data_IF_931187657598
#
_entry.id   IF_931187657598
#
_cell.length_a   1.000
_cell.length_b   1.000
_cell.length_c   1.000
_cell.angle_alpha   90.00
_cell.angle_beta   90.00
_cell.angle_gamma   90.00
#
_symmetry.space_group_name_H-M   'P 1'
#
loop_
_entity.id
_entity.type
_entity.pdbx_description
1 polymer ?
#
# COMPACT_ATOMS: atom_id res chain seq x y z
N UNK A 1 -27.57 49.41 24.21
CA UNK A 1 -27.66 47.91 24.48
C UNK A 1 -27.08 46.92 23.11
N UNK A 2 -26.19 46.47 23.16
CA UNK A 2 -25.93 45.60 22.22
C UNK A 2 -26.87 44.93 20.87
N UNK A 3 -26.58 45.34 19.76
CA UNK A 3 -26.61 44.88 18.16
C UNK A 3 -25.51 43.87 17.60
N UNK A 4 -24.57 42.93 19.11
CA UNK A 4 -23.88 42.26 18.59
C UNK A 4 -24.05 40.64 18.97
N UNK A 5 -25.33 40.42 19.05
CA UNK A 5 -25.90 38.95 19.09
C UNK A 5 -26.37 37.92 18.18
N UNK A 6 -26.50 38.35 16.96
CA UNK A 6 -27.04 37.78 15.60
C UNK A 6 -26.15 37.23 14.91
N UNK A 7 -24.95 37.48 14.36
CA UNK A 7 -23.74 36.95 13.19
C UNK A 7 -22.88 36.18 13.72
N UNK A 8 -22.83 35.69 15.04
CA UNK A 8 -21.69 34.93 14.83
C UNK A 8 -22.18 33.02 14.80
N UNK A 9 -23.40 32.65 14.56
CA UNK A 9 -23.75 31.60 14.53
C UNK A 9 -23.88 30.81 12.70
N UNK A 10 -23.22 31.71 11.72
CA UNK A 10 -23.30 31.16 10.77
C UNK A 10 -21.94 31.52 10.04
N UNK A 11 -21.08 31.68 10.58
CA UNK A 11 -19.76 31.26 10.84
C UNK A 11 -18.46 29.50 11.26
N UNK A 12 -19.36 28.61 11.80
CA UNK A 12 -18.95 27.66 12.47
C UNK A 12 -19.37 26.57 11.93
N UNK A 13 -20.02 26.33 10.29
CA UNK A 13 -20.40 25.35 9.72
C UNK A 13 -19.83 25.53 8.28
N UNK A 14 -18.68 26.49 8.32
CA UNK A 14 -17.15 26.11 7.01
C UNK A 14 -16.55 25.85 7.54
N UNK A 15 -16.23 25.19 8.67
CA UNK A 15 -14.94 23.62 8.55
C UNK A 15 -16.08 22.89 8.47
N UNK A 16 -16.53 22.74 7.37
CA UNK A 16 -16.26 20.88 6.41
C UNK A 16 -14.82 20.54 6.27
N UNK A 17 -14.71 19.36 7.21
CA UNK A 17 -13.23 18.70 7.03
C UNK A 17 -13.43 18.79 5.86
N UNK A 18 -12.10 19.31 4.63
CA UNK A 18 -11.96 18.59 3.37
C UNK A 18 -11.18 17.39 3.82
N UNK A 19 -11.86 16.43 4.59
CA UNK A 19 -11.45 14.92 4.73
C UNK A 19 -11.91 14.49 3.38
N UNK A 20 -10.22 15.00 2.55
CA UNK A 20 -9.94 14.18 0.83
C UNK A 20 -10.20 12.95 1.69
N UNK A 21 -11.20 12.40 0.33
CA UNK A 21 -11.64 10.93 -0.16
C UNK A 21 -10.30 10.75 -1.03
N UNK A 22 -9.09 9.68 -0.79
CA UNK A 22 -8.87 9.72 -2.44
C UNK A 22 -8.51 10.36 -3.79
N UNK A 23 -7.90 10.99 -4.12
CA UNK A 23 -8.38 12.31 -5.13
C UNK A 23 -7.81 11.77 -6.64
N UNK A 24 -8.34 11.36 -7.56
CA UNK A 24 -7.82 11.43 -8.58
C UNK A 24 -7.39 12.43 -9.23
N UNK A 25 -5.59 12.63 -9.40
CA UNK A 25 -4.70 13.70 -9.61
C UNK A 25 -4.97 13.81 -10.92
N UNK A 26 -5.48 13.18 -12.11
CA UNK A 26 -4.85 12.78 -13.32
C UNK A 26 -6.50 13.55 -14.28
N UNK A 27 -5.65 14.22 -15.78
CA UNK A 27 -6.88 14.71 -16.70
C UNK A 27 -7.87 13.39 -16.97
N UNK A 28 -9.04 14.02 -16.65
CA UNK A 28 -10.29 13.19 -17.50
C UNK A 28 -10.21 12.30 -18.87
N UNK A 29 -10.22 10.82 -18.36
CA UNK A 29 -9.82 9.93 -19.87
C UNK A 29 -8.97 9.69 -19.87
N UNK A 30 -7.63 10.46 -19.70
CA UNK A 30 -6.09 10.04 -19.55
C UNK A 30 -6.51 8.22 -19.16
N UNK A 31 -4.85 7.48 -19.67
CA UNK A 31 -4.86 6.27 -18.81
C UNK A 31 -4.62 6.12 -17.34
N UNK A 32 -4.05 7.12 -16.90
CA UNK A 32 -3.65 7.44 -15.42
C UNK A 32 -4.99 7.53 -14.01
N UNK A 33 -5.76 8.25 -14.92
CA UNK A 33 -7.16 8.60 -14.47
C UNK A 33 -8.20 7.14 -14.52
N UNK A 34 -8.04 6.40 -15.75
CA UNK A 34 -8.63 5.03 -16.08
C UNK A 34 -8.16 3.81 -14.65
N UNK A 35 -6.67 4.26 -14.45
CA UNK A 35 -6.41 3.44 -13.13
C UNK A 35 -6.48 3.54 -11.87
N UNK A 36 -6.67 4.97 -12.01
CA UNK A 36 -7.15 5.08 -10.85
C UNK A 36 -9.05 4.58 -9.95
N UNK A 37 -9.85 4.76 -11.06
CA UNK A 37 -10.66 3.98 -10.91
C UNK A 37 -11.06 2.47 -10.47
N UNK A 38 -9.72 2.14 -11.18
CA UNK A 38 -9.72 0.31 -10.52
C UNK A 38 -9.56 0.18 -9.58
N UNK A 39 -8.32 1.03 -8.78
CA UNK A 39 -7.78 1.48 -7.34
C UNK A 39 -8.72 1.55 -6.38
N UNK A 40 -9.63 2.79 -6.80
CA UNK A 40 -10.57 3.52 -5.83
C UNK A 40 -11.23 2.59 -4.69
N UNK A 41 -11.76 1.13 -4.92
CA UNK A 41 -12.20 0.50 -4.16
C UNK A 41 -11.19 0.01 -3.23
N UNK A 42 -10.08 -0.14 -3.39
CA UNK A 42 -9.46 -0.47 -2.49
C UNK A 42 -8.75 0.94 -1.54
N UNK A 43 -8.43 1.97 -2.25
CA UNK A 43 -7.85 3.29 -1.51
C UNK A 43 -9.13 3.88 -0.94
N UNK A 44 -9.86 4.02 -1.05
CA UNK A 44 -10.95 4.69 -0.22
C UNK A 44 -11.08 6.17 -0.30
N UNK A 45 -11.33 6.28 0.97
CA UNK A 45 -10.94 7.98 1.52
C UNK A 45 -9.42 7.98 1.97
N UNK A 46 -8.69 6.52 1.87
CA UNK A 46 -7.60 6.56 3.06
C UNK A 46 -6.29 7.21 2.35
N UNK A 47 -6.00 7.12 0.90
CA UNK A 47 -4.92 7.51 -0.09
C UNK A 47 -4.66 7.83 -1.11
N UNK A 48 -4.18 8.64 -1.70
CA UNK A 48 -4.23 9.51 -2.98
C UNK A 48 -3.27 8.38 -4.12
N UNK A 49 -3.42 7.77 -5.26
CA UNK A 49 -2.15 7.21 -5.70
C UNK A 49 -1.42 8.07 -6.55
N UNK A 50 -0.73 7.79 -6.88
CA UNK A 50 0.14 8.42 -7.75
C UNK A 50 1.09 7.06 -8.62
N UNK A 51 0.57 7.30 -9.71
CA UNK A 51 0.85 6.28 -11.22
C UNK A 51 2.38 6.74 -11.71
N UNK A 52 3.27 5.87 -11.29
CA UNK A 52 4.57 5.68 -12.61
C UNK A 52 4.76 4.44 -12.97
N UNK A 53 5.60 5.16 -14.15
CA UNK A 53 6.53 3.74 -14.64
C UNK A 53 7.58 3.57 -14.54
N UNK A 54 8.45 2.19 -14.04
CA UNK A 54 9.72 2.54 -13.63
C UNK A 54 11.31 2.86 -14.13
N UNK A 55 10.82 2.22 -15.43
CA UNK A 55 11.63 3.24 -16.37
C UNK A 55 11.35 4.62 -17.30
N UNK A 56 10.27 5.20 -17.01
CA UNK A 56 10.15 6.23 -17.76
C UNK A 56 8.57 7.31 -16.93
N UNK A 57 9.27 7.36 -15.41
CA UNK A 57 8.26 8.12 -14.60
C UNK A 57 7.53 9.75 -15.13
N UNK A 58 8.25 10.31 -16.17
CA UNK A 58 7.76 11.46 -16.46
C UNK A 58 6.16 11.03 -17.27
N UNK A 59 6.04 10.00 -17.72
CA UNK A 59 5.26 9.69 -18.67
C UNK A 59 3.70 9.80 -18.01
N UNK A 60 3.17 8.88 -17.47
CA UNK A 60 2.31 9.24 -16.39
C UNK A 60 2.08 10.24 -15.67
N UNK A 61 3.00 11.14 -15.65
CA UNK A 61 2.69 12.27 -14.40
C UNK A 61 2.27 13.43 -15.24
N UNK A 62 2.77 13.45 -16.76
CA UNK A 62 2.46 14.12 -17.76
C UNK A 62 0.83 14.91 -17.70
N UNK A 63 0.32 13.38 -17.41
CA UNK A 63 -1.09 13.76 -17.17
C UNK A 63 -1.84 14.48 -16.01
N UNK A 64 -1.00 15.23 -14.92
CA UNK A 64 -1.41 15.54 -14.14
C UNK A 64 -2.40 16.76 -13.99
N UNK A 65 -3.37 16.98 -13.41
CA UNK A 65 -4.29 17.98 -13.29
C UNK A 65 -3.55 19.27 -12.40
N UNK A 66 -3.03 20.06 -12.83
CA UNK A 66 -1.83 21.01 -11.82
C UNK A 66 -3.01 22.00 -10.80
N UNK A 67 -4.58 22.08 -11.66
CA UNK A 67 -5.43 22.21 -10.38
C UNK A 67 -5.76 21.12 -9.05
N UNK A 68 -6.16 19.83 -9.70
CA UNK A 68 -6.26 18.95 -8.48
C UNK A 68 -5.18 18.93 -7.88
N UNK A 69 -4.01 18.66 -8.30
CA UNK A 69 -2.89 18.58 -7.26
C UNK A 69 -2.40 19.59 -6.60
N UNK A 70 -2.58 20.96 -6.98
CA UNK A 70 -2.82 22.22 -5.61
C UNK A 70 -3.83 21.72 -4.96
N UNK A 71 -4.86 21.62 -5.17
CA UNK A 71 -5.74 21.13 -4.29
C UNK A 71 -5.79 20.11 -3.03
N UNK A 72 -5.62 19.09 -3.84
CA UNK A 72 -4.59 18.02 -2.91
C UNK A 72 -3.65 18.46 -1.88
N UNK A 73 -2.96 19.47 -2.05
CA UNK A 73 -1.58 20.14 -1.39
C UNK A 73 -0.59 18.93 -1.44
N UNK A 74 -0.16 18.65 -3.01
CA UNK A 74 1.17 17.53 -2.92
C UNK A 74 1.75 19.10 -3.79
N UNK A 75 2.79 18.90 -2.96
CA UNK A 75 3.97 19.51 -3.84
C UNK A 75 5.16 18.54 -4.22
N UNK A 76 5.82 19.33 -5.24
CA UNK A 76 7.06 18.84 -5.98
C UNK A 76 8.02 17.84 -5.63
N UNK A 77 8.21 17.97 -3.95
CA UNK A 77 8.84 17.11 -3.24
C UNK A 77 8.47 15.63 -3.14
N UNK A 78 7.07 15.55 -3.27
CA UNK A 78 6.82 14.55 -3.31
C UNK A 78 6.86 13.69 -4.33
N UNK A 79 6.62 14.30 -5.31
CA UNK A 79 6.99 13.70 -6.63
C UNK A 79 8.67 13.18 -6.64
N UNK A 80 9.37 14.18 -6.82
CA UNK A 80 11.20 13.94 -6.87
C UNK A 80 11.21 12.86 -5.55
N UNK A 81 10.49 12.88 -4.26
CA UNK A 81 10.64 11.48 -3.79
C UNK A 81 10.46 10.44 -4.02
N UNK A 82 9.26 10.27 -5.04
CA UNK A 82 8.71 9.10 -5.77
C UNK A 82 9.90 8.60 -6.54
N UNK A 83 10.33 9.64 -8.03
CA UNK A 83 10.95 9.20 -8.93
C UNK A 83 12.49 8.28 -8.30
N UNK A 84 12.61 8.95 -6.94
CA UNK A 84 14.24 8.75 -6.23
C UNK A 84 14.35 7.55 -6.18
N UNK A 85 13.07 6.94 -5.60
CA UNK A 85 12.45 5.38 -5.03
C UNK A 85 12.74 4.80 -6.04
N UNK A 86 12.23 4.92 -7.39
CA UNK A 86 12.39 4.03 -8.37
C UNK A 86 13.47 3.39 -8.42
N UNK A 87 13.32 1.56 -8.64
CA UNK A 87 14.42 0.60 -8.75
C UNK A 87 13.91 0.81 -10.17
N UNK A 88 15.48 1.23 -10.98
CA UNK A 88 15.48 0.58 -12.27
C UNK A 88 15.89 -0.83 -12.50
N UNK A 89 15.48 -1.03 -13.76
CA UNK A 89 15.63 -2.88 -14.00
C UNK A 89 14.82 -3.83 -13.11
N UNK A 90 13.71 -3.13 -12.11
CA UNK A 90 12.96 -4.05 -11.26
C UNK A 90 12.54 -5.49 -11.68
N UNK A 91 11.99 -5.30 -13.48
CA UNK A 91 11.83 -6.23 -13.84
C UNK A 91 12.72 -7.38 -14.58
N UNK A 92 13.81 -6.91 -14.47
CA UNK A 92 15.55 -8.41 -14.33
C UNK A 92 15.21 -9.22 -13.11
N UNK A 93 14.71 -8.34 -11.99
CA UNK A 93 14.72 -9.12 -10.95
C UNK A 93 13.32 -9.47 -10.49
N UNK A 94 11.90 -9.74 -11.65
CA UNK A 94 11.05 -10.31 -11.69
C UNK A 94 10.18 -9.90 -11.20
N UNK A 95 9.87 -8.42 -10.49
CA UNK A 95 9.29 -7.35 -10.08
C UNK A 95 8.41 -6.40 -11.47
N UNK A 96 7.05 -6.96 -11.37
CA UNK A 96 6.06 -6.52 -12.43
C UNK A 96 5.50 -5.34 -11.89
N UNK A 97 5.53 -5.14 -10.91
CA UNK A 97 4.61 -3.74 -9.83
C UNK A 97 5.22 -3.40 -8.43
N UNK A 98 5.55 -2.56 -7.66
CA UNK A 98 5.88 -1.84 -6.63
C UNK A 98 5.18 -0.87 -6.12
N UNK A 99 4.62 -0.55 -4.74
CA UNK A 99 4.59 0.54 -3.82
C UNK A 99 5.57 1.47 -3.44
N UNK A 100 5.74 2.75 -4.12
CA UNK A 100 6.42 2.99 -2.76
C UNK A 100 5.86 4.22 -1.92
N UNK A 101 5.80 3.37 -0.43
CA UNK A 101 4.94 4.39 0.96
C UNK A 101 6.48 4.62 1.31
N UNK A 102 6.45 4.48 3.07
CA UNK A 102 7.28 4.63 3.81
C UNK A 102 6.50 5.49 4.90
N UNK A 103 7.00 5.43 5.93
CA UNK A 103 6.62 6.39 7.50
C UNK A 103 6.12 7.87 7.13
N UNK A 104 6.91 8.41 5.88
CA UNK A 104 7.01 9.59 5.53
C UNK A 104 6.71 9.75 4.45
N UNK A 105 6.57 10.81 3.92
CA UNK A 105 6.42 11.69 2.36
C UNK A 105 6.62 12.72 2.38
N UNK A 106 7.70 13.55 1.60
CA UNK A 106 7.93 14.62 1.53
C UNK A 106 7.02 15.74 0.90
N UNK A 107 6.95 16.94 1.09
CA UNK A 107 6.14 17.38 0.72
C UNK A 107 4.48 17.49 0.82
N UNK A 108 4.49 16.69 1.41
CA UNK A 108 2.66 16.34 1.62
C UNK A 108 2.40 16.13 3.16
N UNK A 109 3.05 16.55 4.09
CA UNK A 109 3.42 16.49 5.11
C UNK A 109 1.80 16.78 6.37
N UNK A 110 1.53 17.43 5.63
CA UNK A 110 0.08 18.08 6.15
C UNK A 110 -1.25 17.09 5.92
N UNK A 111 -1.15 16.29 4.80
CA UNK A 111 -2.17 15.41 4.85
C UNK A 111 -2.02 13.70 4.45
N UNK A 112 -0.31 13.67 4.15
CA UNK A 112 0.14 12.41 4.43
C UNK A 112 -0.29 11.19 4.14
N UNK A 113 -1.03 11.21 2.78
CA UNK A 113 -1.94 9.98 2.12
C UNK A 113 -1.39 9.84 1.20
N UNK A 114 -0.30 10.26 0.14
CA UNK A 114 -0.10 9.84 -1.00
C UNK A 114 1.02 8.80 -1.05
N UNK A 115 0.92 7.60 -1.80
CA UNK A 115 1.54 6.37 -2.22
C UNK A 115 2.00 6.48 -3.81
N UNK A 116 2.97 6.29 -4.17
CA UNK A 116 3.13 5.56 -5.46
C UNK A 116 2.78 4.19 -5.65
N UNK A 117 2.17 4.13 -6.85
CA UNK A 117 1.82 2.32 -7.55
C UNK A 117 2.68 2.69 -8.82
N UNK A 118 4.02 1.70 -8.79
CA UNK A 118 4.58 2.05 -10.17
C UNK A 118 4.76 0.63 -10.65
N UNK A 119 4.43 0.66 -12.07
CA UNK A 119 4.00 -0.31 -12.83
C UNK A 119 5.56 -0.54 -13.91
N UNK A 120 5.88 -2.01 -13.62
CA UNK A 120 6.96 -2.35 -14.29
C UNK A 120 7.22 -1.74 -16.33
N UNK A 121 5.93 -2.01 -16.70
CA UNK A 121 5.31 -2.12 -18.14
C UNK A 121 4.04 -1.41 -18.30
N UNK A 122 4.23 -1.09 -20.08
CA UNK A 122 2.08 -0.33 -20.36
C UNK A 122 1.39 -1.91 -19.98
N UNK A 123 2.18 -3.43 -20.13
CA UNK A 123 1.45 -4.19 -20.30
C UNK A 123 0.87 -4.80 -19.00
N UNK A 124 1.97 -4.49 -18.03
CA UNK A 124 1.31 -4.73 -16.12
C UNK A 124 0.39 -4.05 -15.77
N UNK A 125 0.01 -2.66 -16.58
CA UNK A 125 -1.39 -1.31 -16.49
C UNK A 125 -2.45 -2.35 -16.18
N UNK A 126 -2.35 -3.07 -17.45
CA UNK A 126 -3.79 -4.08 -17.85
C UNK A 126 -4.13 -4.89 -16.92
N UNK A 127 -3.25 -5.57 -15.92
CA UNK A 127 -3.79 -6.64 -14.54
C UNK A 127 -3.59 -5.62 -13.86
N UNK A 128 -5.20 -6.02 -13.86
CA UNK A 128 -5.67 -5.57 -12.43
C UNK A 128 -5.63 -5.85 -10.83
N UNK A 129 -5.42 -7.26 -11.29
CA UNK A 129 -4.78 -8.14 -9.86
C UNK A 129 -3.16 -7.50 -9.46
N UNK A 130 -2.11 -6.86 -10.21
CA UNK A 130 -0.99 -5.90 -10.20
C UNK A 130 -1.40 -4.88 -9.39
N UNK A 131 -2.38 -3.96 -10.11
CA UNK A 131 -2.78 -2.71 -9.38
C UNK A 131 -3.62 -2.99 -8.00
N UNK A 132 -4.33 -3.84 -8.29
CA UNK A 132 -4.63 -4.22 -6.70
C UNK A 132 -3.66 -4.25 -5.84
N UNK A 133 -3.12 -5.16 -5.82
CA UNK A 133 -2.04 -5.95 -4.75
C UNK A 133 -1.37 -4.29 -4.74
N UNK A 134 -0.61 -3.47 -5.17
CA UNK A 134 0.03 -2.26 -5.02
C UNK A 134 -0.81 -1.35 -4.30
N UNK A 135 -2.38 -1.26 -4.24
CA UNK A 135 -3.14 -0.48 -3.68
C UNK A 135 -3.32 -0.81 -2.34
N UNK A 136 -3.55 -1.97 -2.01
CA UNK A 136 -3.30 -2.52 -0.66
C UNK A 136 -2.01 -1.78 -0.12
N UNK A 137 -1.06 -2.22 -0.62
CA UNK A 137 0.12 -1.69 -0.12
C UNK A 137 0.12 0.31 0.03
N UNK A 138 -0.32 0.96 -0.90
CA UNK A 138 -0.72 1.98 -0.62
C UNK A 138 -1.50 2.24 0.71
N UNK A 139 -2.39 1.38 0.60
CA UNK A 139 -3.52 1.99 2.05
C UNK A 139 -2.80 1.29 3.40
N UNK A 140 -2.38 0.03 3.16
CA UNK A 140 -1.69 -0.34 4.95
C UNK A 140 -0.85 0.95 4.91
N UNK A 141 0.50 1.42 4.26
CA UNK A 141 1.10 2.93 4.38
C UNK A 141 0.60 3.84 5.10
N UNK A 142 -0.77 4.35 4.40
CA UNK A 142 -1.52 5.28 4.80
C UNK A 142 -1.86 5.22 6.12
N UNK A 143 -3.14 4.16 6.42
CA UNK A 143 -3.18 3.37 7.92
C UNK A 143 -2.01 3.35 9.01
N UNK A 144 -1.35 2.88 8.87
CA UNK A 144 0.10 2.74 9.48
C UNK A 144 0.70 4.23 9.81
N UNK A 145 0.44 4.92 8.93
CA UNK A 145 1.30 6.12 9.37
C UNK A 145 -0.12 7.04 10.01
N UNK A 146 -1.01 6.73 10.09
CA UNK A 146 -2.12 7.08 11.23
C UNK A 146 -2.23 6.77 12.34
N UNK A 147 -2.00 5.36 12.36
CA UNK A 147 -1.78 4.84 13.39
C UNK A 147 -0.49 4.46 14.17
N UNK A 148 0.59 5.64 14.25
CA UNK A 148 1.73 5.01 14.57
C UNK A 148 1.98 3.86 16.02
N UNK A 149 0.87 3.61 16.77
CA UNK A 149 1.54 2.69 17.64
C UNK A 149 1.30 1.17 17.34
N UNK A 150 0.52 1.03 15.98
CA UNK A 150 0.19 -0.29 15.15
C UNK A 150 1.96 -0.04 14.07
N UNK A 151 2.10 0.70 13.90
CA UNK A 151 3.12 0.87 13.09
C UNK A 151 4.67 0.39 13.92
N UNK A 152 4.88 0.99 15.10
CA UNK A 152 6.05 0.44 15.81
C UNK A 152 5.79 -0.81 16.52
N UNK A 153 4.44 -1.81 16.75
CA UNK A 153 4.58 -2.38 17.15
C UNK A 153 4.59 -3.54 16.12
N UNK A 154 4.18 -3.32 14.92
CA UNK A 154 4.32 -3.91 13.38
C UNK A 154 6.23 -3.98 13.94
N UNK A 155 6.85 -3.41 13.83
CA UNK A 155 8.47 -3.30 14.24
C UNK A 155 8.80 -3.65 15.05
N UNK A 156 8.05 -3.87 16.08
CA UNK A 156 8.42 -4.45 17.24
C UNK A 156 8.60 -5.83 17.25
N UNK A 157 7.65 -6.55 15.98
CA UNK A 157 8.06 -7.92 15.85
C UNK A 157 8.98 -8.45 15.19
N UNK A 158 9.85 -7.60 14.49
CA UNK A 158 11.08 -7.86 14.08
C UNK A 158 11.93 -8.97 15.11
N UNK A 159 12.60 -10.21 14.57
CA UNK A 159 13.71 -10.78 15.43
C UNK A 159 15.12 -10.68 14.70
N UNK A 160 15.79 -10.26 15.28
CA UNK A 160 17.37 -10.45 14.75
C UNK A 160 17.66 -11.41 14.40
N UNK A 161 17.22 -12.73 15.02
CA UNK A 161 17.83 -14.05 14.30
C UNK A 161 17.18 -14.15 13.53
N UNK A 162 16.67 -13.81 12.79
CA UNK A 162 16.54 -13.67 11.03
C UNK A 162 17.08 -13.16 10.51
N UNK A 163 18.32 -12.07 11.01
CA UNK A 163 19.21 -11.91 9.85
C UNK A 163 18.41 -10.38 9.33
N UNK A 164 17.54 -10.15 9.48
CA UNK A 164 16.83 -8.92 8.71
C UNK A 164 17.02 -7.20 9.71
N UNK A 165 17.51 -6.67 8.59
CA UNK A 165 17.34 -5.42 9.34
C UNK A 165 15.99 -4.69 9.93
N UNK A 166 15.50 -3.78 10.70
CA UNK A 166 14.16 -3.09 10.87
C UNK A 166 13.31 -2.71 9.76
N UNK A 167 14.31 -2.10 8.44
CA UNK A 167 13.51 -1.51 7.57
C UNK A 167 13.32 -3.10 6.26
N UNK A 168 14.43 -4.14 6.28
CA UNK A 168 13.68 -4.94 5.30
C UNK A 168 12.92 -5.96 6.43
N UNK A 169 12.77 -5.93 7.53
CA UNK A 169 11.52 -6.49 8.14
C UNK A 169 10.32 -5.95 7.28
N UNK A 170 10.39 -4.53 7.87
CA UNK A 170 9.17 -3.90 7.72
C UNK A 170 8.79 -3.77 5.80
N UNK A 171 9.48 -3.59 5.13
CA UNK A 171 9.65 -3.78 3.44
C UNK A 171 8.61 -5.50 3.58
N UNK A 172 9.49 -6.01 3.85
CA UNK A 172 8.62 -7.64 3.73
C UNK A 172 7.08 -7.94 4.54
N UNK A 173 7.49 -7.36 5.86
CA UNK A 173 6.04 -7.25 6.38
C UNK A 173 4.76 -6.74 5.59
N UNK A 174 5.14 -5.33 5.01
CA UNK A 174 4.27 -4.75 4.46
C UNK A 174 3.32 -6.28 3.28
N UNK A 175 4.72 -7.31 2.41
CA UNK A 175 4.05 -8.25 1.50
C UNK A 175 2.87 -9.03 2.56
N UNK A 176 3.42 -9.56 3.44
CA UNK A 176 2.77 -10.09 3.92
C UNK A 176 1.51 -9.72 4.89
N UNK A 177 1.15 -8.17 5.24
CA UNK A 177 -0.13 -7.87 5.35
C UNK A 177 -0.80 -7.12 3.80
N UNK A 178 -0.14 -7.43 3.28
CA UNK A 178 -0.76 -7.04 2.11
C UNK A 178 -1.82 -8.65 1.36
N UNK A 179 -0.97 -9.35 1.78
CA UNK A 179 -1.33 -11.09 1.00
C UNK A 179 -3.09 -11.10 2.23
N UNK A 180 -2.46 -10.68 3.57
CA UNK A 180 -3.70 -11.07 4.62
C UNK A 180 -4.62 -10.03 3.91
N UNK A 181 -4.68 -8.63 3.65
CA UNK A 181 -5.80 -8.03 3.31
C UNK A 181 -6.39 -8.45 2.13
N UNK A 182 -5.49 -8.64 1.51
CA UNK A 182 -6.16 -9.32 -0.06
C UNK A 182 -7.44 -10.65 0.31
N UNK A 183 -6.89 -11.42 0.95
CA UNK A 183 -7.75 -12.20 1.53
C UNK A 183 -9.40 -11.56 2.42
N UNK A 184 -9.11 -10.81 2.91
CA UNK A 184 -9.97 -10.51 3.64
C UNK A 184 -10.70 -9.81 2.73
N UNK A 185 -10.55 -8.36 1.68
CA UNK A 185 -11.23 -8.48 0.80
C UNK A 185 -12.34 -9.61 -0.26
N UNK A 186 -11.51 -10.34 -0.15
CA UNK A 186 -12.19 -11.41 -1.28
C UNK A 186 -13.11 -12.08 -0.35
N UNK A 187 -12.79 -12.31 0.97
CA UNK A 187 -13.90 -12.82 1.72
C UNK A 187 -15.53 -12.09 2.23
N UNK A 188 -14.51 -10.68 2.31
CA UNK A 188 -15.55 -9.78 2.95
C UNK A 188 -16.53 -9.49 1.54
N UNK A 189 -16.19 -8.92 0.12
CA UNK A 189 -16.51 -8.22 -0.49
C UNK A 189 -16.00 -8.88 -2.15
N UNK A 190 -15.89 -10.26 -2.07
CA UNK A 190 -15.89 -11.07 -3.19
C UNK A 190 -15.10 -10.61 -4.61
N UNK A 191 -14.38 -9.76 -3.74
CA UNK A 191 -12.76 -9.20 -4.81
C UNK A 191 -11.67 -10.40 -4.98
N UNK A 192 -11.78 -10.74 -6.34
CA UNK A 192 -11.02 -11.80 -6.49
C UNK A 192 -9.59 -11.88 -6.89
N UNK A 193 -9.61 -10.70 -7.29
CA UNK A 193 -8.01 -10.27 -8.37
C UNK A 193 -6.85 -9.91 -7.09
N UNK A 194 -6.57 -9.79 -6.29
CA UNK A 194 -5.56 -10.29 -5.34
C UNK A 194 -5.40 -11.63 -4.44
N UNK A 195 -6.56 -12.44 -4.71
CA UNK A 195 -6.28 -13.90 -3.64
C UNK A 195 -5.51 -14.51 -4.97
N UNK A 196 -5.84 -14.57 -6.34
CA UNK A 196 -5.32 -15.47 -7.16
C UNK A 196 -3.85 -14.88 -7.39
N UNK A 197 -2.81 -14.24 -7.36
CA UNK A 197 -1.18 -13.74 -7.08
C UNK A 197 -1.33 -14.30 -5.89
N UNK A 198 -1.80 -14.38 -4.95
CA UNK A 198 -1.38 -15.08 -3.49
C UNK A 198 -1.19 -16.49 -3.95
N UNK A 199 -2.01 -16.97 -3.98
CA UNK A 199 -2.38 -18.65 -4.66
C UNK A 199 -1.05 -19.23 -6.01
N UNK A 200 -1.35 -18.20 -6.94
CA UNK A 200 0.13 -18.45 -8.01
C UNK A 200 1.34 -17.78 -7.47
N UNK A 201 1.39 -17.27 -6.29
CA UNK A 201 2.82 -17.00 -5.53
C UNK A 201 3.16 -18.36 -4.71
N UNK A 202 2.43 -19.18 -4.75
CA UNK A 202 2.60 -20.26 -3.52
C UNK A 202 2.90 -21.57 -4.38
N UNK A 203 3.43 -21.18 -5.51
CA UNK A 203 3.27 -22.65 -6.32
C UNK A 203 5.16 -23.26 -6.13
N UNK A 204 4.99 -24.59 -6.07
CA UNK A 204 6.48 -24.95 -5.43
C UNK A 204 7.24 -24.61 -6.84
N UNK A 205 7.31 -24.15 -8.11
CA UNK A 205 7.94 -24.00 -8.78
C UNK A 205 8.01 -22.68 -9.38
N UNK A 206 7.53 -22.08 -8.35
CA UNK A 206 7.28 -19.89 -8.92
C UNK A 206 7.95 -19.01 -7.29
N UNK A 207 9.76 -19.93 -7.12
CA UNK A 207 10.37 -19.14 -6.58
C UNK A 207 10.99 -17.82 -7.00
N UNK A 208 9.98 -17.43 -8.10
CA UNK A 208 10.65 -15.90 -7.91
C UNK A 208 10.12 -15.36 -6.89
N UNK A 209 11.23 -14.40 -7.54
CA UNK A 209 11.49 -13.06 -5.85
C UNK A 209 10.07 -12.50 -5.69
N UNK A 210 8.91 -12.95 -5.65
CA UNK A 210 7.57 -12.42 -5.52
C UNK A 210 6.55 -13.44 -4.79
N UNK A 211 7.40 -14.24 -3.95
CA UNK A 211 6.40 -15.11 -2.90
C UNK A 211 6.02 -14.13 -2.17
N UNK A 212 4.24 -14.40 -1.97
CA UNK A 212 3.92 -13.01 -1.19
C UNK A 212 3.18 -13.75 -0.23
N UNK A 213 3.22 -13.63 0.96
CA UNK A 213 2.94 -14.28 2.80
C UNK A 213 2.00 -14.82 2.34
N UNK A 214 2.48 -16.12 1.98
CA UNK A 214 1.42 -17.78 1.45
C UNK A 214 0.47 -18.23 3.12
N UNK A 215 1.53 -18.53 4.00
CA UNK A 215 1.18 -19.28 5.44
C UNK A 215 0.43 -17.77 5.82
N UNK A 216 0.55 -16.55 5.62
CA UNK A 216 -0.75 -15.68 6.26
C UNK A 216 -1.52 -15.38 5.83
N UNK A 217 -1.70 -15.94 4.50
CA UNK A 217 -2.89 -15.79 3.82
C UNK A 217 -3.54 -17.08 3.70
N UNK A 218 -3.31 -17.83 4.39
CA UNK A 218 -3.76 -19.28 4.17
C UNK A 218 -4.42 -19.33 6.18
N UNK A 219 -3.58 -18.67 6.90
CA UNK A 219 -3.81 -18.58 7.91
C UNK A 219 -5.32 -17.20 8.45
N UNK A 220 -5.17 -16.48 6.98
CA UNK A 220 -6.42 -15.42 7.23
C UNK A 220 -7.48 -15.99 6.65
N UNK A 221 -7.77 -16.87 5.36
CA UNK A 221 -8.40 -17.27 4.75
C UNK A 221 -9.22 -18.47 5.97
N UNK A 222 -8.95 -18.96 6.40
CA UNK A 222 -9.45 -20.11 7.45
C UNK A 222 -10.14 -19.51 8.82
N UNK A 223 -9.42 -18.03 9.08
CA UNK A 223 -10.03 -17.32 10.21
C UNK A 223 -11.33 -16.50 9.56
N UNK A 224 -10.94 -15.48 8.29
CA UNK A 224 -12.44 -14.92 7.74
C UNK A 224 -13.70 -16.51 7.80
N UNK A 225 -13.11 -17.20 6.73
CA UNK A 225 -14.07 -18.58 6.84
C UNK A 225 -14.78 -18.73 8.22
N UNK A 226 -14.28 -18.76 9.12
CA UNK A 226 -14.37 -19.44 10.74
C UNK A 226 -15.63 -17.88 11.51
N UNK A 227 -15.06 -16.57 11.26
CA UNK A 227 -15.59 -15.33 11.36
C UNK A 227 -16.40 -14.97 11.14
N UNK A 228 -16.80 -15.61 9.49
CA UNK A 228 -17.94 -14.52 8.72
C UNK A 228 -17.15 -13.54 8.37
N UNK A 229 -16.20 -12.92 8.77
CA UNK A 229 -15.24 -11.48 7.68
C UNK A 229 -13.67 -11.76 8.79
N UNK A 230 -13.25 -11.07 8.01
CA UNK A 230 -12.06 -10.09 8.50
C UNK A 230 -11.41 -9.03 8.77
N UNK A 231 -11.01 -8.11 9.23
CA UNK A 231 -10.58 -6.89 9.19
C UNK A 231 -9.89 -6.56 7.69
N UNK A 232 -10.48 -5.64 6.96
CA UNK A 232 -9.25 -4.87 5.57
C UNK A 232 -8.69 -3.62 6.30
N UNK A 233 -8.62 -3.52 7.62
CA UNK A 233 -7.87 -2.68 7.85
C UNK A 233 -6.35 -2.83 8.86
N UNK A 234 -5.28 -2.34 8.25
CA UNK A 234 -3.99 -2.85 8.50
C UNK A 234 -3.47 -2.76 9.83
N UNK A 235 -3.61 -1.48 10.47
CA UNK A 235 -3.69 -1.53 12.31
C UNK A 235 -4.25 -3.14 13.03
N UNK A 236 -5.70 -3.01 12.71
CA UNK A 236 -6.02 -4.25 13.45
C UNK A 236 -5.79 -5.63 12.83
N UNK A 237 -4.77 -5.56 11.68
CA UNK A 237 -3.95 -7.20 11.31
C UNK A 237 -3.24 -7.21 12.19
N UNK A 238 -2.39 -5.84 12.28
CA UNK A 238 -0.99 -6.19 12.98
C UNK A 238 -1.21 -6.08 14.62
N UNK A 239 -2.61 -5.63 15.15
CA UNK A 239 -2.80 -6.34 16.47
C UNK A 239 -3.27 -7.32 16.74
N UNK A 240 -3.22 -8.18 15.54
CA UNK A 240 -4.48 -9.74 15.54
C UNK A 240 -2.74 -10.67 15.77
N UNK A 241 -1.86 -10.23 14.48
CA UNK A 241 -0.75 -10.95 14.70
C UNK A 241 -0.06 -10.76 15.88
N UNK A 242 0.10 -9.82 16.72
CA UNK A 242 0.90 -9.48 17.40
C UNK A 242 0.13 -10.28 18.99
N UNK A 243 -0.84 -10.35 18.86
CA UNK A 243 -1.78 -10.90 19.71
C UNK A 243 -1.98 -12.62 19.97
N UNK A 244 -2.19 -12.95 18.50
CA UNK A 244 -2.25 -14.74 18.17
C UNK A 244 -0.72 -15.18 17.53
N UNK A 245 0.11 -15.80 18.94
CA UNK A 245 1.37 -16.85 18.54
C UNK A 245 1.46 -17.42 17.37
N UNK A 246 0.53 -18.33 17.20
CA UNK A 246 0.47 -18.74 16.02
C UNK A 246 0.48 -18.19 14.50
N UNK A 247 -0.51 -17.15 14.26
CA UNK A 247 -0.54 -16.48 13.24
C UNK A 247 0.53 -15.65 13.14
N UNK A 248 1.29 -15.51 14.36
CA UNK A 248 2.37 -14.46 14.30
C UNK A 248 3.82 -15.35 13.79
N UNK A 249 3.84 -16.87 13.95
CA UNK A 249 4.42 -17.52 13.85
C UNK A 249 4.85 -18.24 12.12
N UNK A 250 3.30 -17.98 11.92
CA UNK A 250 3.22 -18.29 10.22
C UNK A 250 3.99 -17.47 9.28
N UNK A 251 3.28 -16.08 10.17
CA UNK A 251 3.84 -14.93 9.52
C UNK A 251 5.71 -14.85 9.40
N UNK A 252 6.23 -15.09 10.46
CA UNK A 252 7.79 -15.33 10.34
C UNK A 252 8.46 -16.03 9.76
N UNK A 253 7.54 -17.67 9.29
CA UNK A 253 8.51 -18.19 8.44
C UNK A 253 8.17 -17.53 7.17
N UNK A 254 7.17 -17.15 6.54
CA UNK A 254 6.83 -16.53 4.96
C UNK A 254 7.53 -15.25 5.32
N UNK A 255 8.22 -14.39 6.45
CA UNK A 255 9.57 -13.17 6.53
C UNK A 255 10.36 -14.25 5.81
N UNK A 256 11.02 -15.17 6.34
CA UNK A 256 11.81 -16.11 6.29
C UNK A 256 12.03 -16.17 4.99
N UNK A 257 11.60 -16.74 4.57
CA UNK A 257 11.42 -17.59 2.91
C UNK A 257 11.30 -16.52 1.83
N UNK A 258 11.08 -15.20 2.13
CA UNK A 258 10.48 -13.68 1.38
C UNK A 258 12.26 -13.30 1.42
N UNK A 259 12.71 -13.26 2.41
CA UNK A 259 14.12 -12.62 2.65
C UNK A 259 15.32 -13.87 2.44
N UNK A 260 15.04 -14.74 2.20
CA UNK A 260 15.95 -16.05 1.43
C UNK A 260 15.67 -15.98 0.08
N UNK A 261 14.38 -15.49 -0.83
CA UNK A 261 13.99 -15.89 -2.12
C UNK A 261 14.57 -14.20 -2.69
N UNK A 262 14.86 -12.92 -2.00
CA UNK A 262 15.60 -11.93 -2.11
C UNK A 262 16.77 -12.04 -2.37
N UNK A 263 17.15 -12.62 -1.51
CA UNK A 263 18.77 -13.10 -1.57
C UNK A 263 19.19 -13.64 -2.57
N UNK A 264 18.51 -14.52 -2.79
CA UNK A 264 19.42 -15.60 -4.17
C UNK A 264 18.62 -14.71 -5.40
N UNK A 265 17.82 -14.18 -5.28
CA UNK A 265 17.73 -13.33 -6.90
C UNK A 265 18.48 -12.02 -6.91
N UNK A 266 19.09 -11.87 -6.04
CA UNK A 266 19.75 -10.60 -6.26
C UNK A 266 19.58 -9.25 -5.98
N UNK A 267 18.23 -9.50 -5.63
CA UNK A 267 17.16 -8.44 -5.41
C UNK A 267 17.57 -7.75 -3.86
N UNK A 268 17.46 -6.52 -3.83
CA UNK A 268 18.40 -5.73 -2.48
C UNK A 268 17.12 -5.13 -1.85
N UNK A 269 16.00 -5.99 -1.14
CA UNK A 269 15.21 -5.50 0.37
C UNK A 269 16.25 -4.23 1.07
N UNK A 270 15.13 -3.15 0.71
CA UNK A 270 15.61 -1.75 1.39
C UNK A 270 16.76 -1.62 2.70
N UNK A 271 17.98 -1.59 1.91
CA UNK A 271 18.84 -1.19 3.34
C UNK A 271 19.62 -0.02 3.60
N UNK A 272 18.35 1.05 3.70
CA UNK A 272 18.61 2.67 4.24
C UNK A 272 17.59 2.57 5.80
#
# INVERSE_FOLDING_TARGET
MSILGKSIVFALLAVMSTGSSAVNLYQPGSIPAQMFEVVKPVVGDTVTPVFLFGDNAAELMGFLNPVVVQEAGIGQATFDYFVSKLIPDSQVHGVVGYAIGGFSVPGNESVSRTCAIVMASHQQMQTTTTMFHEAVHCKNFAELRVDNEAWKLAASMNRPELGMSNNQFMSLFHEVLAAYIQVAYNSNLGIKDGLGMVIRAAQPDKNTATSIGYRTARSALKMCEAKGACSTHAPDVVRMLNSNSYARAQMMLDLKELFDAAKASGYIVENH
#
